data_IF_448626144690
#
_entry.id   IF_448626144690
#
_cell.length_a   1.000
_cell.length_b   1.000
_cell.length_c   1.000
_cell.angle_alpha   90.00
_cell.angle_beta   90.00
_cell.angle_gamma   90.00
#
_symmetry.space_group_name_H-M   'P 1'
#
loop_
_entity.id
_entity.type
_entity.pdbx_description
1 polymer ?
#
# COMPACT_ATOMS: atom_id res chain seq x y z
N UNK A 1 29.77 -9.85 -43.17
CA UNK A 1 30.29 -10.31 -41.65
C UNK A 1 30.68 -8.86 -40.40
N UNK A 2 30.09 -9.18 -39.33
CA UNK A 2 30.45 -8.18 -38.18
C UNK A 2 31.78 -8.41 -37.92
N UNK A 3 32.80 -7.55 -38.26
CA UNK A 3 34.14 -7.54 -37.66
C UNK A 3 34.13 -7.70 -36.22
N UNK A 4 34.68 -8.09 -35.92
CA UNK A 4 34.98 -8.80 -34.21
C UNK A 4 35.20 -7.82 -33.29
N UNK A 5 35.86 -6.64 -33.62
CA UNK A 5 35.42 -5.37 -33.25
C UNK A 5 34.33 -4.93 -32.47
N UNK A 6 33.37 -5.19 -33.41
CA UNK A 6 32.33 -4.34 -33.24
C UNK A 6 31.63 -5.36 -32.81
N UNK A 7 31.52 -6.55 -32.61
CA UNK A 7 31.10 -7.54 -31.48
C UNK A 7 31.18 -7.16 -29.99
N UNK A 8 32.54 -7.41 -30.21
CA UNK A 8 33.26 -6.75 -28.61
C UNK A 8 32.12 -5.15 -28.13
N UNK A 9 32.19 -4.36 -28.88
CA UNK A 9 31.83 -3.36 -28.47
C UNK A 9 30.03 -3.44 -28.11
N UNK A 10 29.58 -3.93 -29.23
CA UNK A 10 27.80 -4.37 -28.45
C UNK A 10 28.29 -5.26 -27.32
N UNK A 11 29.27 -6.25 -27.24
CA UNK A 11 29.21 -6.72 -26.12
C UNK A 11 29.15 -6.14 -24.54
N UNK A 12 29.80 -5.35 -24.77
CA UNK A 12 30.06 -3.83 -23.67
C UNK A 12 29.27 -3.08 -23.31
N UNK A 13 28.59 -2.65 -24.50
CA UNK A 13 27.56 -1.84 -24.32
C UNK A 13 25.89 -2.67 -23.57
N UNK A 14 26.20 -4.12 -24.06
CA UNK A 14 24.97 -5.15 -24.13
C UNK A 14 25.23 -4.77 -22.13
N UNK A 15 26.45 -5.07 -21.92
CA UNK A 15 26.24 -5.01 -20.33
C UNK A 15 26.36 -3.75 -19.62
N UNK A 16 26.62 -2.46 -19.95
CA UNK A 16 26.71 -1.69 -19.31
C UNK A 16 24.98 -1.34 -19.26
N UNK A 17 24.15 -1.52 -20.30
CA UNK A 17 22.78 -1.29 -20.33
C UNK A 17 22.43 -2.21 -18.82
N UNK A 18 22.61 -3.71 -18.91
CA UNK A 18 22.34 -4.45 -17.81
C UNK A 18 22.54 -4.27 -16.39
N UNK A 19 23.78 -4.00 -16.66
CA UNK A 19 24.45 -3.15 -15.42
C UNK A 19 23.46 -1.86 -14.68
N UNK A 20 23.34 -0.91 -15.81
CA UNK A 20 22.31 0.76 -15.71
C UNK A 20 21.26 -0.12 -15.13
N UNK A 21 20.53 -1.25 -16.15
CA UNK A 21 19.29 -1.21 -15.42
C UNK A 21 18.98 -2.04 -14.04
N UNK A 22 19.99 -3.01 -13.50
CA UNK A 22 19.82 -3.89 -12.52
C UNK A 22 19.95 -2.36 -11.25
N UNK A 23 21.22 -1.63 -11.56
CA UNK A 23 21.46 -0.36 -10.67
C UNK A 23 20.24 0.52 -10.41
N UNK A 24 19.11 0.71 -11.68
CA UNK A 24 18.03 1.30 -11.46
C UNK A 24 17.32 1.48 -10.48
N UNK A 25 16.95 -0.42 -10.18
CA UNK A 25 15.94 -1.06 -9.70
C UNK A 25 16.53 -1.25 -8.23
N UNK A 26 17.70 -1.33 -8.18
CA UNK A 26 18.26 -1.16 -6.65
C UNK A 26 17.96 0.77 -5.96
N UNK A 27 18.72 1.20 -7.10
CA UNK A 27 18.21 2.84 -6.65
C UNK A 27 17.42 3.33 -6.19
N UNK A 28 15.92 2.60 -7.01
CA UNK A 28 14.78 3.07 -6.95
C UNK A 28 14.22 2.02 -5.39
N UNK A 29 14.44 0.78 -5.04
CA UNK A 29 14.89 1.00 -3.39
C UNK A 29 15.04 1.67 -2.28
N UNK A 30 16.62 1.70 -2.39
CA UNK A 30 17.23 2.58 -1.33
C UNK A 30 16.83 3.87 -1.46
N UNK A 31 16.01 4.28 -2.26
CA UNK A 31 15.17 5.77 -2.30
C UNK A 31 14.44 6.00 -1.40
N UNK A 32 13.13 4.38 -1.43
CA UNK A 32 12.24 4.46 -0.39
C UNK A 32 12.75 4.14 1.22
N UNK A 33 13.34 3.64 0.99
CA UNK A 33 14.43 2.98 2.46
C UNK A 33 15.14 4.38 3.45
N UNK A 34 15.58 5.19 2.10
CA UNK A 34 16.73 6.77 2.65
C UNK A 34 15.48 8.37 3.06
N UNK A 35 14.77 7.74 2.14
CA UNK A 35 13.59 8.99 2.19
C UNK A 35 12.12 8.89 2.27
N UNK A 36 11.66 7.23 2.72
CA UNK A 36 10.31 7.10 2.99
C UNK A 36 10.42 7.82 4.28
N UNK A 37 8.59 7.47 4.75
CA UNK A 37 8.33 8.11 5.98
C UNK A 37 7.38 7.11 6.54
N UNK A 38 7.97 6.81 7.87
CA UNK A 38 7.80 6.17 8.97
C UNK A 38 5.96 6.81 9.11
N UNK A 39 5.23 5.54 9.11
CA UNK A 39 3.86 5.93 9.54
C UNK A 39 3.56 4.71 10.33
N UNK A 40 2.93 5.24 12.01
CA UNK A 40 2.76 4.28 13.19
C UNK A 40 1.22 4.17 13.07
N UNK A 41 0.71 2.73 13.52
CA UNK A 41 -0.87 2.91 12.89
C UNK A 41 -1.16 2.00 14.41
N UNK A 42 -2.62 1.92 15.02
CA UNK A 42 -2.68 1.49 15.70
C UNK A 42 -3.06 0.48 15.59
N UNK A 43 -2.76 -0.65 15.93
CA UNK A 43 -3.52 -2.57 15.49
C UNK A 43 -4.45 -2.39 16.40
N UNK A 44 -5.73 -2.78 16.19
CA UNK A 44 -6.38 -4.17 16.86
C UNK A 44 -6.23 -5.67 17.01
N UNK A 45 -6.25 -5.92 18.00
CA UNK A 45 -6.32 -7.69 18.03
C UNK A 45 -7.21 -8.74 17.17
N UNK A 46 -6.61 -8.91 16.41
CA UNK A 46 -7.70 -10.14 15.41
C UNK A 46 -6.61 -11.49 16.06
N UNK A 47 -7.59 -12.28 16.53
CA UNK A 47 -7.43 -13.71 17.35
C UNK A 47 -7.77 -14.39 15.68
N UNK A 48 -6.03 -15.18 15.20
CA UNK A 48 -6.14 -15.64 13.80
C UNK A 48 -6.23 -16.93 14.19
N UNK A 49 -7.52 -17.78 14.20
CA UNK A 49 -7.88 -18.97 13.83
C UNK A 49 -7.54 -19.86 12.28
N UNK A 50 -6.36 -20.06 12.29
CA UNK A 50 -5.89 -21.00 11.61
C UNK A 50 -5.05 -22.06 11.91
N UNK A 51 -5.89 -23.38 11.91
CA UNK A 51 -4.67 -24.49 12.38
C UNK A 51 -3.81 -25.05 11.70
N UNK A 52 -4.02 -25.09 9.95
CA UNK A 52 -3.72 -25.28 9.00
C UNK A 52 -2.99 -24.09 8.06
N UNK A 53 -2.61 -23.33 8.02
CA UNK A 53 -1.33 -22.70 7.86
C UNK A 53 -0.48 -22.07 8.11
N UNK A 54 0.00 -22.40 9.15
CA UNK A 54 1.66 -22.19 10.37
C UNK A 54 0.95 -20.84 11.02
N UNK A 55 1.80 -20.18 11.52
CA UNK A 55 1.70 -19.31 12.69
C UNK A 55 1.80 -18.14 12.09
N UNK A 56 0.77 -17.13 12.11
CA UNK A 56 0.58 -16.10 11.82
C UNK A 56 -0.60 -15.23 12.74
N UNK A 57 -0.15 -14.30 12.17
CA UNK A 57 -1.25 -13.02 12.88
C UNK A 57 -1.75 -12.02 11.82
N UNK A 58 -3.44 -12.04 12.09
CA UNK A 58 -4.07 -10.73 11.55
C UNK A 58 -3.65 -9.37 12.25
N UNK A 59 -3.49 -8.48 11.52
CA UNK A 59 -3.94 -7.36 12.57
C UNK A 59 -4.88 -6.63 11.69
N UNK A 60 -5.53 -6.01 12.53
CA UNK A 60 -6.40 -5.22 12.38
C UNK A 60 -6.14 -3.65 12.09
N UNK A 61 -6.41 -2.47 11.28
CA UNK A 61 -5.73 -0.97 11.46
C UNK A 61 -7.11 0.13 12.08
N UNK A 62 -7.11 0.55 12.68
CA UNK A 62 -7.62 1.76 12.75
C UNK A 62 -8.36 2.36 11.15
N UNK A 63 -7.22 2.45 10.54
CA UNK A 63 -7.11 2.98 9.09
C UNK A 63 -7.77 2.10 8.35
N UNK A 64 -8.16 0.80 8.61
CA UNK A 64 -9.27 -0.44 8.17
C UNK A 64 -10.63 -0.38 8.56
N UNK A 65 -11.20 1.06 9.06
CA UNK A 65 -12.61 1.02 9.37
C UNK A 65 -12.59 2.55 8.74
N UNK A 66 -12.80 3.04 7.72
CA UNK A 66 -13.43 3.97 6.88
C UNK A 66 -15.15 4.37 6.55
N UNK A 67 -15.39 4.97 7.57
CA UNK A 67 -17.00 5.54 7.63
C UNK A 67 -17.00 6.41 6.28
N UNK A 68 -18.25 6.02 5.54
CA UNK A 68 -17.96 6.10 4.06
C UNK A 68 -18.26 7.98 4.20
N UNK A 69 -19.17 8.44 4.98
CA UNK A 69 -18.54 10.03 5.09
C UNK A 69 -17.32 10.61 4.84
N UNK A 70 -16.15 9.91 5.41
CA UNK A 70 -14.82 10.49 4.98
C UNK A 70 -14.58 10.44 3.54
N UNK A 71 -15.50 9.61 2.57
CA UNK A 71 -15.04 9.83 1.03
C UNK A 71 -15.51 10.78 0.55
N UNK A 72 -14.56 11.21 -0.01
CA UNK A 72 -15.42 12.74 -0.45
C UNK A 72 -15.86 12.35 -1.86
N UNK A 73 -15.57 11.24 -2.53
CA UNK A 73 -15.96 11.09 -4.36
C UNK A 73 -16.75 9.82 -4.07
N UNK A 74 -17.97 9.58 -3.55
CA UNK A 74 -18.97 8.43 -3.38
C UNK A 74 -19.08 8.06 -4.70
N UNK A 75 -19.18 6.77 -5.63
CA UNK A 75 -19.37 6.80 -7.32
C UNK A 75 -21.31 6.68 -6.96
N UNK A 76 -21.64 7.25 -8.32
CA UNK A 76 -23.16 7.03 -8.76
C UNK A 76 -23.56 5.17 -8.54
N UNK A 77 -24.10 4.94 -7.55
CA UNK A 77 -24.00 3.77 -7.05
C UNK A 77 -24.28 3.59 -6.10
N UNK A 78 -25.37 2.72 -5.07
CA UNK A 78 -24.99 2.74 -3.10
C UNK A 78 -23.97 1.70 -2.94
N UNK A 79 -23.66 1.16 -3.79
CA UNK A 79 -22.07 -0.08 -4.01
C UNK A 79 -21.28 -0.29 -4.55
N UNK A 80 -20.16 -0.90 -4.34
CA UNK A 80 -19.16 -0.94 -4.92
C UNK A 80 -19.02 -1.64 -5.93
N UNK A 81 -19.14 -1.66 -7.06
CA UNK A 81 -19.84 -3.13 -8.31
C UNK A 81 -18.36 -3.71 -8.78
N UNK A 82 -17.17 -3.28 -8.37
CA UNK A 82 -16.04 -4.07 -8.64
C UNK A 82 -14.53 -3.93 -7.33
N UNK A 83 -13.78 -4.66 -7.05
CA UNK A 83 -12.62 -4.14 -6.55
C UNK A 83 -12.24 -3.00 -7.08
N UNK A 84 -12.58 -2.01 -5.82
CA UNK A 84 -12.09 -0.48 -6.64
C UNK A 84 -10.71 -0.22 -5.51
N UNK A 85 -9.46 0.71 -6.07
CA UNK A 85 -8.62 1.03 -5.55
C UNK A 85 -8.99 2.36 -4.45
N UNK A 86 -8.69 2.66 -3.44
CA UNK A 86 -9.47 3.72 -2.52
C UNK A 86 -7.66 4.04 -2.04
N UNK A 87 -7.45 5.59 -2.09
CA UNK A 87 -6.59 6.34 -1.17
C UNK A 87 -6.80 7.33 0.17
N UNK A 88 -6.43 6.58 0.98
CA UNK A 88 -6.59 7.32 2.03
C UNK A 88 -5.72 8.09 3.02
N UNK A 89 -5.69 9.70 2.82
CA UNK A 89 -4.94 10.25 3.43
C UNK A 89 -5.13 9.89 5.09
N UNK A 90 -3.84 10.21 5.61
CA UNK A 90 -3.80 9.92 7.08
C UNK A 90 -2.53 10.95 7.40
N UNK A 91 -3.01 11.24 8.62
CA UNK A 91 -2.50 12.56 9.16
C UNK A 91 -2.35 12.16 11.05
N UNK A 92 -0.61 12.38 11.40
CA UNK A 92 -0.37 12.22 12.67
C UNK A 92 -0.98 13.22 13.48
N UNK A 93 -2.06 12.02 14.32
CA UNK A 93 -2.65 12.73 15.78
C UNK A 93 -1.54 13.33 16.57
N UNK A 94 -1.88 13.97 17.85
CA UNK A 94 -1.16 13.85 18.70
C UNK A 94 -0.47 12.89 19.82
N UNK A 95 -1.36 11.97 19.84
CA UNK A 95 -0.98 10.67 20.18
C UNK A 95 0.53 10.00 19.47
N UNK A 96 0.72 10.75 18.62
CA UNK A 96 1.68 10.07 17.48
C UNK A 96 1.84 8.87 16.47
N UNK A 97 0.15 8.61 16.21
CA UNK A 97 -0.67 7.32 15.42
C UNK A 97 -1.10 8.50 14.49
N UNK A 98 -1.03 7.49 13.35
CA UNK A 98 -1.59 8.13 12.35
C UNK A 98 -2.75 7.82 11.81
N UNK A 99 -3.64 8.20 11.46
CA UNK A 99 -5.34 8.41 11.84
C UNK A 99 -5.82 9.40 10.60
N UNK A 100 -6.77 8.24 9.83
CA UNK A 100 -7.49 8.60 8.28
C UNK A 100 -8.63 9.84 8.60
N UNK A 101 -7.96 11.08 7.95
CA UNK A 101 -8.66 12.02 7.44
C UNK A 101 -9.93 12.26 6.37
N UNK A 102 -9.28 11.72 5.29
CA UNK A 102 -10.12 11.70 4.20
C UNK A 102 -9.68 10.55 3.03
N UNK A 103 -11.21 10.16 2.38
CA UNK A 103 -10.84 9.17 0.89
C UNK A 103 -11.30 9.08 0.03
N UNK A 104 -10.94 9.09 -0.86
CA UNK A 104 -10.70 8.79 -2.00
C UNK A 104 -11.06 7.47 -3.34
N UNK A 105 -11.85 7.01 -3.67
CA UNK A 105 -12.30 6.09 -4.86
C UNK A 105 -11.03 6.24 -5.84
N UNK A 106 -9.92 5.64 -6.50
CA UNK A 106 -8.99 5.62 -7.91
C UNK A 106 -8.39 7.01 -6.97
N UNK A 107 -7.96 8.50 -7.44
CA UNK A 107 -6.84 8.80 -7.53
C UNK A 107 -7.34 10.16 -6.08
N UNK A 108 -6.58 10.35 -5.19
CA UNK A 108 -6.61 12.08 -4.58
C UNK A 108 -6.91 13.23 -5.41
N UNK A 109 -7.13 14.38 -5.33
CA UNK A 109 -7.81 15.09 -6.07
C UNK A 109 -6.21 16.04 -5.96
N UNK A 110 -5.71 16.23 -5.28
CA UNK A 110 -3.97 16.88 -4.92
C UNK A 110 -3.08 16.18 -3.79
N UNK A 111 -1.80 16.02 -4.15
CA UNK A 111 -0.98 15.34 -3.58
C UNK A 111 -0.88 15.57 -2.24
N UNK A 112 -0.63 14.41 -0.78
CA UNK A 112 -0.45 15.11 0.13
C UNK A 112 0.38 16.28 0.64
N UNK A 113 -0.34 17.31 1.68
CA UNK A 113 0.93 18.21 2.20
C UNK A 113 1.79 17.62 2.91
N UNK A 114 2.59 18.59 3.33
CA UNK A 114 3.63 18.53 4.35
C UNK A 114 3.32 17.88 5.82
N UNK A 115 3.48 17.18 5.92
CA UNK A 115 2.93 16.17 7.47
C UNK A 115 1.39 15.33 7.03
N UNK A 116 1.15 14.76 6.04
CA UNK A 116 0.08 14.56 5.47
C UNK A 116 0.61 12.75 4.50
N UNK A 117 0.25 11.94 4.64
CA UNK A 117 0.36 11.09 3.64
C UNK A 117 -0.54 10.39 2.88
N UNK A 118 -0.40 10.01 1.70
CA UNK A 118 -1.37 8.81 1.38
C UNK A 118 -1.28 7.58 0.98
N UNK A 119 -2.16 6.86 1.62
CA UNK A 119 -2.09 4.99 1.58
C UNK A 119 -3.27 4.68 0.33
N UNK A 120 -2.46 3.77 -0.51
CA UNK A 120 -2.98 2.92 -1.52
C UNK A 120 -3.98 1.41 -0.74
N UNK A 121 -5.11 1.17 -0.94
CA UNK A 121 -5.77 0.25 -0.38
C UNK A 121 -7.07 -0.31 -1.78
N UNK A 122 -7.15 -1.41 -1.25
CA UNK A 122 -8.34 -2.00 -1.62
C UNK A 122 -10.36 -2.45 -1.04
N UNK A 123 -10.93 -1.52 -1.92
CA UNK A 123 -12.19 -1.89 -1.21
C UNK A 123 -12.78 -3.01 -2.12
N UNK A 124 -13.42 -4.03 -1.77
CA UNK A 124 -13.95 -5.52 -2.42
C UNK A 124 -15.36 -5.15 -2.78
N UNK A 125 -16.02 -5.78 -4.26
CA UNK A 125 -17.47 -5.27 -4.60
C UNK A 125 -18.09 -5.91 -3.61
N UNK A 126 -19.29 -5.37 -3.63
CA UNK A 126 -20.42 -5.50 -2.35
C UNK A 126 -21.20 -4.85 -1.68
N UNK A 127 -19.86 -3.48 -1.15
CA UNK A 127 -19.84 -2.63 -0.22
C UNK A 127 -21.20 -1.74 -0.03
N UNK A 128 -21.94 -1.38 0.73
CA UNK A 128 -22.76 -0.74 0.84
C UNK A 128 -22.03 0.81 1.08
N UNK A 129 -22.21 1.79 0.07
CA UNK A 129 -21.70 3.07 -0.08
C UNK A 129 -23.01 4.20 0.63
N UNK A 130 -23.79 4.09 1.64
CA UNK A 130 -24.51 4.79 2.50
C UNK A 130 -23.87 5.27 3.41
N UNK A 131 -24.31 6.70 4.00
CA UNK A 131 -23.47 7.73 4.93
C UNK A 131 -23.09 7.09 6.39
N UNK A 132 -24.18 5.80 6.39
CA UNK A 132 -24.20 5.49 7.56
C UNK A 132 -23.03 4.03 8.04
N UNK A 133 -22.70 4.16 6.72
CA UNK A 133 -22.32 2.15 6.81
C UNK A 133 -20.32 2.98 6.95
N UNK A 134 -19.72 2.04 7.22
CA UNK A 134 -18.33 1.63 7.05
C UNK A 134 -17.75 0.75 6.30
N UNK A 135 -16.42 1.33 5.87
CA UNK A 135 -16.02 -0.24 4.72
C UNK A 135 -14.85 0.22 5.21
N UNK A 136 -14.37 -1.28 4.89
CA UNK A 136 -12.86 -2.01 5.17
C UNK A 136 -12.26 -2.07 3.84
N UNK A 137 -11.14 -0.76 3.19
CA UNK A 137 -10.50 -1.48 2.46
C UNK A 137 -9.32 -2.56 3.50
N UNK A 138 -8.45 -3.17 2.85
CA UNK A 138 -7.20 -3.79 2.67
C UNK A 138 -5.92 -3.11 1.70
N UNK A 139 -4.68 -3.18 3.17
CA UNK A 139 -3.78 -2.46 2.49
C UNK A 139 -2.71 -3.74 2.38
N UNK A 140 -2.83 -4.84 2.03
CA UNK A 140 -1.91 -5.87 1.88
C UNK A 140 -0.85 -5.74 2.71
N UNK A 141 -0.92 -4.78 4.06
CA UNK A 141 -0.08 -5.34 5.26
C UNK A 141 -0.83 -6.05 6.73
N UNK A 142 -1.77 -6.44 6.35
CA UNK A 142 -2.90 -7.16 7.34
C UNK A 142 -2.26 -8.44 8.04
N UNK A 143 -0.99 -8.79 7.12
CA UNK A 143 -0.67 -10.44 7.34
C UNK A 143 0.90 -10.29 8.06
N UNK A 144 1.14 -10.79 9.29
CA UNK A 144 2.35 -10.52 10.18
C UNK A 144 2.29 -12.00 10.28
N UNK A 145 3.54 -12.91 9.77
CA UNK A 145 4.56 -13.88 9.57
C UNK A 145 5.26 -14.37 11.09
N UNK A 146 5.24 -14.95 11.90
CA UNK A 146 6.04 -15.31 12.72
C UNK A 146 7.66 -15.94 12.24
N UNK A 147 8.50 -15.85 12.63
CA UNK A 147 9.60 -16.95 12.59
C UNK A 147 9.14 -18.22 13.21
N UNK A 148 9.69 -19.28 12.28
CA UNK A 148 9.24 -20.24 13.25
C UNK A 148 9.77 -20.70 14.01
N UNK A 149 9.49 -21.20 15.30
CA UNK A 149 10.14 -21.51 16.34
C UNK A 149 9.90 -20.45 17.48
N UNK A 150 9.21 -19.66 17.34
CA UNK A 150 8.69 -18.84 18.95
C UNK A 150 7.63 -18.59 19.28
N UNK A 151 6.91 -19.47 19.03
CA UNK A 151 5.67 -19.92 19.16
C UNK A 151 4.80 -20.72 20.45
#
# INVERSE_FOLDING_TARGET
MMTGKRLIVSAVVLALVQIGFLSWIIAGRAAILRDGKQVLLRVEPIDPRDLLRGDFVRLGYQISRIPVKLIANIPAGKLTSDDTPIVVRLKQGADGYWGATTAWFGQAPAPAASGEVDIIGHVSEGWDLSEATTIAPDYGIERFYLPEGEG
#
